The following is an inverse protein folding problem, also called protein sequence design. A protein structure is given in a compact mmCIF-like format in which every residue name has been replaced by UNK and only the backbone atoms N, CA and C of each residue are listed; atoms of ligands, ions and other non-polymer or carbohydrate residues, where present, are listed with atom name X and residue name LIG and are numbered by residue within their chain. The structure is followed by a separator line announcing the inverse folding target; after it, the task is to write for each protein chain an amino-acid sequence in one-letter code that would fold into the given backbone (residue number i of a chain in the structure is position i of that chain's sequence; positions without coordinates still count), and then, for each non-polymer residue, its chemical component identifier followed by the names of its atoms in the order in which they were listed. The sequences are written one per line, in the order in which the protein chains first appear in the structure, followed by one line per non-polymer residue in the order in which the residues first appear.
data_IF_190640866261
#
_entry.id   IF_190640866261
#
_cell.length_a   1.000
_cell.length_b   1.000
_cell.length_c   1.000
_cell.angle_alpha   90.00
_cell.angle_beta   90.00
_cell.angle_gamma   90.00
#
_symmetry.space_group_name_H-M   'P 1'
#
loop_
_entity.id
_entity.type
_entity.pdbx_description
1 polymer ?
#
# COMPACT_ATOMS: atom_id res chain seq x y z
N UNK A 1 6.00 -7.81 -1.53
CA UNK A 1 4.93 -8.13 -0.25
C UNK A 1 4.54 -6.79 0.26
N UNK A 2 3.66 -6.75 0.97
CA UNK A 2 3.45 -5.30 1.38
C UNK A 2 2.76 -4.28 0.46
N UNK A 3 1.33 -3.77 1.04
CA UNK A 3 0.06 -3.51 0.49
C UNK A 3 0.15 -1.85 0.93
N UNK A 4 1.45 -1.11 1.74
CA UNK A 4 1.12 0.06 2.21
C UNK A 4 1.94 0.77 0.99
N UNK A 5 2.04 2.09 0.93
CA UNK A 5 2.39 3.08 -0.10
C UNK A 5 3.68 2.44 -1.22
N UNK A 6 5.07 2.49 -0.19
CA UNK A 6 5.46 1.64 -0.35
C UNK A 6 5.31 0.76 -1.94
N UNK A 7 4.93 -0.60 -1.40
CA UNK A 7 4.66 -0.84 -1.84
C UNK A 7 3.21 -1.17 -2.94
N UNK A 8 2.99 -0.23 -2.91
CA UNK A 8 2.17 0.63 -4.35
C UNK A 8 2.87 1.39 -5.17
N UNK A 9 4.02 1.63 -4.98
CA UNK A 9 4.94 2.57 -5.53
C UNK A 9 5.87 1.34 -6.29
N UNK A 10 6.26 0.49 -5.85
CA UNK A 10 7.41 -0.63 -5.94
C UNK A 10 6.23 -1.38 -7.30
N UNK A 11 5.26 -1.72 -6.71
CA UNK A 11 3.93 -2.31 -7.75
C UNK A 11 3.73 -1.42 -9.16
N UNK A 12 3.32 -0.52 -9.01
CA UNK A 12 3.18 0.46 -10.26
C UNK A 12 3.90 0.59 -11.02
N UNK A 13 5.40 0.75 -10.67
CA UNK A 13 6.58 0.84 -11.34
C UNK A 13 7.04 -0.39 -11.52
N UNK A 14 6.96 -1.32 -11.03
CA UNK A 14 7.20 -3.44 -11.34
C UNK A 14 6.26 -3.12 -13.21
N UNK A 15 4.71 -3.13 -12.60
CA UNK A 15 3.95 -3.19 -13.65
C UNK A 15 3.76 -2.35 -14.78
N UNK A 16 4.30 -1.10 -14.68
CA UNK A 16 5.11 -0.12 -16.09
C UNK A 16 6.42 -1.12 -16.65
N UNK A 17 7.03 -1.28 -16.07
CA UNK A 17 8.41 -1.78 -17.19
C UNK A 17 7.80 -3.47 -17.47
N UNK A 18 6.99 -3.88 -16.94
CA UNK A 18 5.93 -5.29 -17.22
C UNK A 18 5.40 -5.51 -18.22
N UNK A 19 4.68 -4.82 -18.27
CA UNK A 19 3.69 -4.35 -19.57
C UNK A 19 3.83 -3.26 -20.57
N UNK A 20 5.50 -3.18 -20.84
CA UNK A 20 6.09 -2.76 -21.87
C UNK A 20 7.26 -3.70 -22.31
N UNK A 21 7.57 -4.72 -21.47
CA UNK A 21 9.17 -5.57 -22.35
C UNK A 21 8.34 -5.87 -23.25
N UNK A 22 9.47 -5.68 -24.30
CA UNK A 22 9.14 -6.11 -25.59
C UNK A 22 9.29 -7.73 -26.46
N UNK A 23 10.05 -7.94 -25.17
CA UNK A 23 10.17 -9.63 -25.48
C UNK A 23 9.94 -10.83 -24.79
N UNK A 24 8.60 -10.63 -24.40
CA UNK A 24 7.40 -11.88 -23.50
C UNK A 24 6.50 -12.29 -24.20
N UNK A 25 7.80 -14.27 -24.30
CA UNK A 25 6.22 -15.13 -24.86
C UNK A 25 5.72 -15.59 -23.92
N UNK A 26 5.43 -15.23 -22.74
CA UNK A 26 4.50 -15.43 -22.04
C UNK A 26 4.10 -14.46 -21.26
N UNK A 27 2.17 -13.85 -21.07
CA UNK A 27 2.20 -13.13 -20.15
C UNK A 27 2.90 -13.16 -18.55
N UNK A 28 3.29 -11.70 -18.03
CA UNK A 28 3.69 -11.81 -16.93
C UNK A 28 2.57 -11.97 -15.75
N UNK A 29 3.36 -12.37 -14.65
CA UNK A 29 2.62 -12.77 -13.03
C UNK A 29 2.85 -11.61 -11.99
N UNK A 30 2.32 -10.82 -11.50
CA UNK A 30 2.83 -10.23 -10.51
C UNK A 30 1.61 -10.55 -9.41
N UNK A 31 2.41 -11.39 -7.77
CA UNK A 31 1.65 -11.64 -7.28
C UNK A 31 1.89 -10.47 -6.01
N UNK A 32 0.66 -9.68 -5.30
CA UNK A 32 0.87 -8.78 -4.17
C UNK A 32 0.15 -9.19 -3.11
N UNK A 33 0.85 -9.40 -2.00
CA UNK A 33 0.43 -10.05 -1.17
C UNK A 33 0.56 -8.58 0.70
N UNK A 34 -0.87 -8.60 0.79
CA UNK A 34 -1.29 -8.04 2.09
C UNK A 34 -2.02 -8.48 2.63
N UNK A 35 -2.35 -8.36 4.26
CA UNK A 35 -3.46 -8.55 5.22
C UNK A 35 -4.08 -7.73 5.56
N UNK A 36 -3.86 -6.42 5.04
CA UNK A 36 -4.97 -4.98 5.59
C UNK A 36 -5.27 -4.45 5.13
N UNK A 37 -4.26 -3.88 3.58
CA UNK A 37 -4.82 -3.39 2.71
C UNK A 37 -4.27 -2.73 1.67
N UNK A 38 -4.44 -3.09 0.59
CA UNK A 38 -4.09 -3.05 -0.95
C UNK A 38 -3.67 -1.19 -1.16
N UNK A 39 -2.58 -0.57 -1.22
CA UNK A 39 -2.52 0.69 -1.17
C UNK A 39 -2.04 1.88 0.05
N UNK A 40 -2.59 1.38 1.19
CA UNK A 40 -3.01 2.46 2.34
C UNK A 40 -1.49 1.33 3.35
N UNK A 41 -2.46 -0.16 3.40
CA UNK A 41 -1.52 -0.78 4.48
C UNK A 41 -1.53 -0.66 6.00
N UNK A 42 -1.32 -1.20 6.82
CA UNK A 42 -1.92 -1.10 8.46
C UNK A 42 -1.75 0.48 8.73
N UNK A 43 -0.79 0.67 8.25
CA UNK A 43 -0.93 2.63 8.50
C UNK A 43 -1.72 3.47 8.59
N UNK A 44 -2.15 3.13 7.32
CA UNK A 44 -3.78 4.02 6.37
C UNK A 44 -4.38 3.07 6.71
N UNK A 45 -5.20 2.26 7.10
CA UNK A 45 -5.97 0.84 7.19
C UNK A 45 -7.73 2.02 7.43
N UNK A 46 -8.24 2.03 5.78
CA UNK A 46 -9.15 2.92 5.86
C UNK A 46 -10.38 2.12 7.17
N UNK A 47 -10.72 1.10 7.99
CA UNK A 47 -11.15 0.87 8.55
C UNK A 47 -10.75 0.64 10.21
N UNK A 48 -9.72 1.83 10.32
CA UNK A 48 -9.35 2.24 11.64
C UNK A 48 -10.07 3.34 12.14
N UNK A 49 -9.61 3.81 13.31
CA UNK A 49 -10.48 5.01 14.12
C UNK A 49 -10.46 6.37 13.09
N UNK A 50 -11.55 7.08 12.89
CA UNK A 50 -11.26 8.32 12.32
C UNK A 50 -10.95 9.50 12.83
N UNK A 51 -10.59 9.26 14.44
CA UNK A 51 -9.76 10.41 15.26
C UNK A 51 -8.29 10.07 15.20
N UNK A 52 -7.76 9.62 14.77
CA UNK A 52 -6.42 9.47 14.27
C UNK A 52 -6.21 10.26 12.77
N UNK A 53 -5.70 11.65 13.28
CA UNK A 53 -5.45 12.16 11.64
C UNK A 53 -3.76 12.32 10.88
N UNK A 54 -4.61 12.69 9.80
CA UNK A 54 -2.74 13.30 9.24
C UNK A 54 -2.03 14.21 9.71
N UNK A 55 -0.78 14.24 9.93
CA UNK A 55 -0.11 15.44 10.01
C UNK A 55 0.35 16.23 8.95
N UNK A 56 -0.46 16.16 7.90
CA UNK A 56 -0.58 17.22 6.78
C UNK A 56 -1.31 17.10 5.90
N UNK A 57 -1.71 18.60 5.11
CA UNK A 57 -2.87 19.12 4.75
C UNK A 57 -3.20 18.59 3.62
N UNK A 58 -4.39 17.87 3.08
CA UNK A 58 -5.25 17.60 1.68
C UNK A 58 -4.80 17.72 0.79
N UNK A 59 -4.17 18.99 0.44
CA UNK A 59 -3.96 19.54 -0.70
C UNK A 59 -2.29 19.36 -0.95
N UNK A 60 -1.45 19.14 0.18
CA UNK A 60 -0.20 18.34 0.36
C UNK A 60 0.09 17.13 -0.14
N UNK A 61 -0.70 16.20 -0.33
CA UNK A 61 -0.89 14.76 -0.46
C UNK A 61 -1.23 14.31 -1.27
N UNK A 62 -0.51 13.50 -1.91
CA UNK A 62 -0.83 12.58 -3.56
C UNK A 62 -0.27 10.94 -3.38
N UNK A 63 -1.06 10.33 -3.66
CA UNK A 63 -0.84 8.76 -4.29
C UNK A 63 0.01 8.68 -5.29
N UNK A 64 0.01 9.20 -6.35
CA UNK A 64 0.05 9.80 -7.56
C UNK A 64 2.17 10.11 -7.79
N UNK A 65 2.56 9.71 -8.64
CA UNK A 65 4.04 10.51 -8.87
C UNK A 65 3.57 11.98 -9.87
N UNK A 66 4.73 12.69 -9.77
CA UNK A 66 4.31 13.57 -10.46
C UNK A 66 6.17 14.34 -11.02
N UNK A 67 5.93 15.10 -11.91
CA UNK A 67 7.36 15.87 -12.03
C UNK A 67 8.53 15.96 -11.28
N UNK A 68 8.30 16.11 -10.11
CA UNK A 68 8.87 16.38 -8.75
C UNK A 68 9.79 14.94 -8.42
N UNK A 69 8.64 13.39 -8.02
CA UNK A 69 9.36 12.44 -8.14
C UNK A 69 10.53 12.29 -8.78
N UNK A 70 10.98 12.57 -9.44
CA UNK A 70 12.60 12.40 -10.13
C UNK A 70 11.94 10.74 -10.38
N UNK A 71 11.16 10.71 -11.03
CA UNK A 71 10.94 9.42 -12.05
C UNK A 71 11.43 9.74 -13.39
N UNK A 72 12.23 8.61 -13.77
CA UNK A 72 12.70 8.71 -14.83
C UNK A 72 11.20 7.44 -15.97
N UNK A 73 11.31 8.09 -17.49
CA UNK A 73 10.04 7.41 -18.08
C UNK A 73 8.52 7.80 -17.49
N UNK A 74 7.81 6.23 -17.78
CA UNK A 74 6.21 6.70 -18.45
C UNK A 74 5.86 6.49 -16.32
N UNK A 75 4.85 6.94 -16.12
CA UNK A 75 4.18 6.54 -14.77
C UNK A 75 2.77 6.85 -15.13
N UNK A 76 2.13 6.17 -13.89
CA UNK A 76 0.51 6.61 -14.21
C UNK A 76 0.17 7.92 -13.44
N UNK A 77 -0.13 8.72 -13.79
CA UNK A 77 -0.83 9.93 -13.35
C UNK A 77 -1.81 10.15 -12.66
N UNK A 78 -2.50 10.37 -12.05
CA UNK A 78 -3.61 10.93 -11.26
C UNK A 78 -3.89 12.17 -10.40
N UNK A 79 -5.29 12.43 -10.00
CA UNK A 79 -5.09 13.19 -9.07
C UNK A 79 -4.88 13.51 -7.67
N UNK A 80 -4.86 13.85 -7.50
CA UNK A 80 -4.06 14.75 -5.70
C UNK A 80 -5.07 14.31 -4.91
N UNK A 81 -4.86 13.81 -3.36
CA UNK A 81 -5.82 13.80 -2.32
C UNK A 81 -7.01 14.72 -2.87
N UNK A 82 -6.66 15.66 -2.39
CA UNK A 82 -7.80 17.00 -2.46
C UNK A 82 -8.49 16.77 -3.92
N UNK A 83 -8.18 17.14 -5.02
CA UNK A 83 -8.33 16.81 -6.46
C UNK A 83 -8.86 15.69 -6.68
N UNK A 84 -8.91 14.52 -6.08
CA UNK A 84 -9.76 13.38 -5.95
C UNK A 84 -10.97 13.58 -4.72
N UNK A 85 -10.48 13.91 -3.52
CA UNK A 85 -12.69 14.43 -3.26
C UNK A 85 -13.29 15.45 -3.62
N UNK A 86 -12.57 15.93 -4.10
CA UNK A 86 -13.45 16.95 -5.02
C UNK A 86 -14.40 15.82 -6.27
N UNK A 87 -14.23 15.14 -6.72
CA UNK A 87 -14.56 13.80 -7.76
C UNK A 87 -15.67 13.45 -7.80
N UNK A 88 -16.18 12.84 -8.69
CA UNK A 88 -17.31 12.00 -8.92
C UNK A 88 -16.85 10.46 -8.49
N UNK A 89 -15.56 10.40 -8.84
CA UNK A 89 -14.91 8.96 -8.59
C UNK A 89 -14.60 9.08 -6.95
N UNK A 90 -14.77 9.97 -6.04
CA UNK A 90 -14.42 9.88 -4.73
C UNK A 90 -16.09 9.67 -3.70
N UNK A 91 -17.04 10.34 -4.43
CA UNK A 91 -18.27 9.86 -4.41
C UNK A 91 -19.06 9.02 -4.44
N UNK A 92 -17.99 7.83 -5.59
CA UNK A 92 -18.29 6.68 -5.90
C UNK A 92 -18.03 5.90 -5.66
N UNK A 93 -16.52 5.97 -4.73
CA UNK A 93 -15.66 4.97 -4.32
C UNK A 93 -15.83 4.71 -2.90
N UNK A 94 -16.88 5.81 -2.12
CA UNK A 94 -17.31 5.79 -1.02
C UNK A 94 -18.30 5.55 -0.46
N UNK A 95 -19.27 5.68 -1.48
CA UNK A 95 -20.69 5.71 -1.39
C UNK A 95 -21.25 4.65 -0.35
N UNK A 96 -20.02 3.68 -0.02
CA UNK A 96 -20.58 2.71 1.08
C UNK A 96 -20.59 3.12 2.33
N UNK A 97 -19.73 4.41 2.37
CA UNK A 97 -18.99 4.83 3.98
C UNK A 97 -19.79 6.27 4.17
N UNK A 98 -20.46 6.21 4.91
CA UNK A 98 -21.42 7.45 4.98
C UNK A 98 -20.26 8.67 5.71
N UNK A 99 -19.65 7.82 6.42
CA UNK A 99 -18.66 8.89 7.94
C UNK A 99 -17.71 9.36 6.97
N UNK A 100 -17.23 8.78 6.00
CA UNK A 100 -15.90 8.92 5.27
C UNK A 100 -16.09 9.72 3.96
N UNK A 101 -17.92 9.64 3.52
CA UNK A 101 -17.82 10.53 2.27
C UNK A 101 -18.71 11.85 2.82
N UNK A 102 -18.99 12.14 4.15
CA UNK A 102 -19.07 13.19 4.78
C UNK A 102 -17.86 13.92 5.16
N UNK A 103 -16.74 13.76 5.66
CA UNK A 103 -15.92 13.64 5.89
C UNK A 103 -15.17 14.58 4.72
N UNK A 104 -15.15 13.82 3.55
CA UNK A 104 -14.29 14.34 2.67
C UNK A 104 -15.08 15.43 1.23
N UNK A 105 -16.41 15.47 1.85
CA UNK A 105 -17.50 16.64 1.21
C UNK A 105 -16.91 17.80 2.28
N UNK A 106 -16.90 17.76 3.42
CA UNK A 106 -16.38 19.02 4.53
C UNK A 106 -15.23 19.29 4.51
N UNK A 107 -14.00 18.61 3.65
CA UNK A 107 -12.94 19.38 3.63
C UNK A 107 -12.14 19.80 2.68
N UNK A 108 -11.51 20.68 3.59
CA UNK A 108 -10.94 21.98 3.05
C UNK A 108 -9.10 21.37 2.13
N UNK A 109 -8.84 22.83 1.59
CA UNK A 109 -7.39 22.21 0.93
C UNK A 109 -6.20 22.27 2.39
N UNK A 110 -6.68 23.10 3.34
CA UNK A 110 -5.91 22.93 4.69
C UNK A 110 -6.36 22.37 5.27
N UNK A 111 -7.28 21.24 5.50
CA UNK A 111 -7.78 20.82 6.63
C UNK A 111 -7.37 19.22 6.96
N UNK A 112 -7.08 18.84 7.93
CA UNK A 112 -6.17 17.88 8.28
C UNK A 112 -7.24 16.92 7.93
N UNK A 113 -7.29 15.62 7.82
CA UNK A 113 -8.33 14.41 7.79
C UNK A 113 -7.49 13.31 8.30
N UNK A 114 -8.73 12.85 8.57
CA UNK A 114 -8.43 11.26 9.08
C UNK A 114 -7.54 10.68 8.50
N UNK A 115 -6.85 9.64 8.97
CA UNK A 115 -5.84 8.58 8.24
C UNK A 115 -6.55 7.45 8.04
N UNK A 116 -8.01 7.24 8.27
CA UNK A 116 -8.98 6.59 7.33
C UNK A 116 -9.51 7.26 5.91
N UNK A 117 -9.38 8.40 5.70
CA UNK A 117 -10.40 8.83 4.63
C UNK A 117 -8.89 9.08 3.69
N UNK A 118 -7.09 9.02 3.75
CA UNK A 118 -6.20 9.31 2.94
C UNK A 118 -6.23 7.47 2.94
N UNK A 119 -6.49 6.49 3.80
CA UNK A 119 -6.54 5.11 3.46
C UNK A 119 -7.44 4.74 2.24
N UNK A 120 -8.61 5.73 2.39
CA UNK A 120 -9.11 5.14 1.25
C UNK A 120 -9.14 5.81 0.23
N UNK A 121 -7.98 7.15 0.00
CA UNK A 121 -7.79 7.46 -1.07
C UNK A 121 -6.59 6.77 -1.67
N UNK A 122 -5.93 6.02 -0.73
CA UNK A 122 -4.81 5.01 -1.35
C UNK A 122 -5.00 3.90 -1.70
N UNK A 123 -6.44 3.40 -0.60
CA UNK A 123 -6.85 1.98 -1.89
C UNK A 123 -7.59 1.90 -3.42
N UNK A 124 -7.83 3.10 -3.08
CA UNK A 124 -8.64 3.70 -4.62
C UNK A 124 -7.49 3.39 -5.40
N UNK A 125 -6.34 4.34 -5.33
CA UNK A 125 -4.66 4.85 -6.46
C UNK A 125 -4.42 3.61 -6.38
N UNK A 126 -4.33 2.18 -5.55
CA UNK A 126 -4.15 0.33 -5.79
C UNK A 126 -5.11 0.28 -7.08
N UNK A 127 -6.81 0.46 -6.74
CA UNK A 127 -7.21 -0.39 -8.08
C UNK A 127 -7.46 0.76 -9.20
N UNK A 128 -6.52 1.49 -9.23
CA UNK A 128 -6.53 2.19 -10.52
C UNK A 128 -5.25 1.82 -11.13
N UNK A 129 -4.26 2.05 -10.81
CA UNK A 129 -2.96 0.90 -10.33
C UNK A 129 -3.22 -0.71 -11.40
N UNK A 130 -3.71 -1.11 -10.66
CA UNK A 130 -4.38 -2.62 -10.93
C UNK A 130 -4.99 -2.43 -12.14
N UNK A 131 -6.04 -1.60 -12.44
CA UNK A 131 -7.05 -1.58 -13.68
C UNK A 131 -5.92 -1.12 -14.48
N UNK A 132 -5.10 -0.55 -14.45
CA UNK A 132 -4.34 0.00 -15.51
C UNK A 132 -3.40 -0.99 -16.28
N UNK A 133 -3.38 -1.60 -15.75
CA UNK A 133 -2.05 -2.40 -15.88
C UNK A 133 -2.53 -4.43 -16.39
N UNK A 134 -4.02 -4.56 -16.07
CA UNK A 134 -4.49 -5.89 -15.91
C UNK A 134 -4.95 -6.80 -17.43
N UNK A 135 -4.73 -5.63 -18.62
CA UNK A 135 -4.63 -6.46 -19.67
C UNK A 135 -3.24 -6.90 -19.99
N UNK A 136 -2.26 -6.31 -19.47
CA UNK A 136 -1.20 -6.77 -19.67
C UNK A 136 -0.20 -7.66 -18.85
N UNK A 137 -0.73 -7.78 -17.77
CA UNK A 137 0.05 -8.83 -16.92
C UNK A 137 -1.22 -9.38 -15.79
N UNK A 138 -0.79 -10.53 -15.57
CA UNK A 138 -2.02 -11.34 -14.53
C UNK A 138 -1.34 -11.22 -13.09
N UNK A 139 -2.15 -10.01 -12.62
CA UNK A 139 -1.86 -9.40 -11.45
C UNK A 139 -2.96 -10.31 -10.47
N UNK A 140 -2.11 -11.09 -9.03
CA UNK A 140 -3.25 -11.80 -8.27
C UNK A 140 -2.62 -10.65 -6.92
N UNK A 141 -3.77 -10.15 -6.14
CA UNK A 141 -3.98 -9.69 -5.13
C UNK A 141 -4.08 -11.08 -3.98
N UNK A 142 -3.24 -11.17 -3.12
CA UNK A 142 -3.48 -12.52 -2.44
C UNK A 142 -3.39 -11.61 -0.87
N UNK A 143 -5.04 -11.63 -0.34
CA UNK A 143 -5.10 -10.81 1.20
C UNK A 143 -4.75 -11.51 2.23
N UNK A 144 -3.41 -12.33 2.39
CA UNK A 144 -3.01 -13.15 3.52
C UNK A 144 -1.16 -12.24 4.02
N UNK A 145 -0.96 -13.15 5.18
CA UNK A 145 0.07 -12.60 5.26
C UNK A 145 1.38 -13.55 4.89
N UNK A 146 2.41 -13.30 4.74
CA UNK A 146 3.31 -14.05 4.29
C UNK A 146 3.61 -14.74 5.89
N UNK A 147 4.33 -15.50 6.01
CA UNK A 147 5.07 -15.85 7.00
C UNK A 147 6.26 -16.91 6.59
N UNK A 148 6.95 -17.03 5.87
CA UNK A 148 7.95 -17.73 5.47
C UNK A 148 8.34 -17.55 3.70
N UNK A 149 9.19 -17.54 3.84
CA UNK A 149 10.02 -17.66 2.51
C UNK A 149 11.12 -18.61 2.36
N UNK A 150 11.27 -19.11 1.45
CA UNK A 150 12.19 -20.66 1.75
C UNK A 150 13.37 -20.49 -0.03
N UNK A 151 14.02 -20.52 -0.25
CA UNK A 151 14.83 -20.62 -1.45
C UNK A 151 14.65 -22.06 -2.15
N UNK A 152 13.87 -22.27 -3.34
CA UNK A 152 14.15 -23.11 -4.44
C UNK A 152 15.03 -23.03 -5.52
N UNK A 153 15.57 -24.23 -5.34
CA UNK A 153 16.95 -23.88 -7.16
C UNK A 153 15.97 -22.95 -7.97
N UNK A 154 16.62 -21.50 -8.30
CA UNK A 154 16.05 -20.74 -8.92
C UNK A 154 15.12 -19.92 -8.44
N UNK A 155 14.46 -20.08 -7.75
CA UNK A 155 13.24 -19.51 -7.05
C UNK A 155 12.65 -19.53 -5.65
N UNK A 156 11.68 -18.74 -4.93
CA UNK A 156 11.27 -18.81 -4.07
C UNK A 156 9.97 -19.39 -3.55
N UNK A 157 9.74 -20.05 -2.53
CA UNK A 157 8.42 -20.30 -2.17
C UNK A 157 8.11 -19.93 -1.08
N UNK A 158 6.84 -19.00 -1.15
CA UNK A 158 6.60 -17.97 -0.12
C UNK A 158 4.91 -18.61 0.80
N UNK A 159 5.18 -18.89 1.88
CA UNK A 159 4.05 -19.82 2.74
C UNK A 159 2.80 -18.98 3.20
N UNK A 160 1.91 -18.40 2.72
CA UNK A 160 0.55 -17.47 3.56
C UNK A 160 -0.02 -18.25 4.51
N UNK A 161 -0.13 -17.56 5.90
CA UNK A 161 -1.62 -17.66 6.63
C UNK A 161 -2.12 -18.75 6.79
N UNK A 162 -2.73 -18.79 5.19
CA UNK A 162 -3.70 -20.06 5.21
C UNK A 162 -3.34 -21.34 4.80
N UNK A 163 -2.36 -21.51 4.86
CA UNK A 163 -1.17 -22.42 4.66
C UNK A 163 -0.92 -23.06 2.84
N UNK A 164 -1.56 -21.75 2.20
CA UNK A 164 -0.79 -21.71 0.70
C UNK A 164 0.50 -21.42 0.30
N UNK A 165 0.98 -22.49 -0.34
CA UNK A 165 2.43 -22.07 -0.99
C UNK A 165 2.62 -21.67 -2.50
N UNK A 166 2.80 -20.40 -2.77
CA UNK A 166 3.37 -19.52 -3.88
C UNK A 166 5.01 -19.58 -4.09
N UNK A 167 5.18 -20.14 -5.52
CA UNK A 167 6.37 -20.33 -6.14
C UNK A 167 6.84 -18.68 -6.91
N UNK A 168 7.61 -18.19 -6.62
CA UNK A 168 8.21 -17.22 -7.73
C UNK A 168 9.47 -17.02 -7.80
N UNK A 169 9.54 -16.48 -8.94
CA UNK A 169 11.02 -16.29 -9.29
C UNK A 169 11.91 -14.87 -8.86
N UNK A 170 11.36 -13.96 -8.22
CA UNK A 170 11.81 -13.05 -7.50
C UNK A 170 10.71 -12.30 -6.31
N UNK A 171 11.32 -11.82 -5.44
CA UNK A 171 10.50 -11.55 -4.37
C UNK A 171 11.16 -10.04 -3.76
N UNK A 172 10.00 -8.78 -3.66
CA UNK A 172 10.08 -7.72 -3.48
C UNK A 172 9.34 -7.25 -2.21
N UNK A 173 10.51 -7.25 -1.28
CA UNK A 173 9.66 -6.99 0.54
C UNK A 173 10.05 -5.34 0.51
N UNK A 174 8.35 -4.94 0.93
CA UNK A 174 7.77 -3.30 0.93
C UNK A 174 7.02 -3.44 2.25
N UNK A 175 6.99 -4.51 3.15
CA UNK A 175 6.35 -4.67 4.81
C UNK A 175 6.29 -3.56 5.42
N UNK A 176 6.88 -2.45 5.57
CA UNK A 176 7.23 -1.34 6.18
C UNK A 176 8.13 -1.53 7.40
N UNK A 177 8.02 -0.55 8.23
CA UNK A 177 8.51 -1.48 9.75
C UNK A 177 7.84 -1.89 10.45
N UNK A 178 7.90 -3.15 10.44
CA UNK A 178 7.15 -4.23 11.26
C UNK A 178 7.39 -3.62 12.94
N UNK A 179 6.13 -3.94 13.99
CA UNK A 179 7.32 -3.40 15.39
C UNK A 179 7.83 -4.67 15.62
N UNK A 180 9.37 -4.07 15.79
CA UNK A 180 10.55 -5.06 16.11
C UNK A 180 9.64 -5.63 17.97
N UNK A 181 9.47 -6.79 18.12
CA UNK A 181 9.32 -7.73 19.00
C UNK A 181 10.32 -7.18 19.76
N UNK A 182 10.04 -6.39 20.79
CA UNK A 182 11.28 -6.22 22.13
C UNK A 182 11.91 -7.53 22.56
N UNK A 183 13.11 -7.82 21.53
CA UNK A 183 14.15 -9.16 22.14
C UNK A 183 14.26 -8.82 23.80
N UNK A 184 13.81 -10.21 24.69
CA UNK A 184 13.97 -9.77 26.03
C UNK A 184 15.52 -9.08 26.26
N UNK A 185 16.24 -9.38 26.17
CA UNK A 185 17.53 -8.15 26.25
C UNK A 185 16.55 -6.85 26.80
N UNK A 186 15.60 -6.17 26.25
CA UNK A 186 15.14 -4.60 26.68
C UNK A 186 14.86 -4.53 27.75
N UNK A 187 14.20 -6.05 27.94
CA UNK A 187 13.31 -5.60 29.73
C UNK A 187 14.71 -5.78 30.99
N UNK A 188 15.33 -6.50 30.20
CA UNK A 188 16.17 -6.24 31.44
C UNK A 188 17.17 -4.82 31.66
N UNK A 189 17.02 -3.92 30.85
CA UNK A 189 17.74 -3.06 30.81
C UNK A 189 16.85 -2.18 31.41
N UNK A 190 15.53 -2.18 31.45
CA UNK A 190 14.21 -1.29 32.44
C UNK A 190 14.29 -1.59 33.76
N UNK A 191 14.42 -2.94 33.74
CA UNK A 191 14.56 -3.70 35.49
C UNK A 191 15.81 -2.62 35.86
N UNK A 192 16.89 -2.91 35.69
CA UNK A 192 18.11 -2.53 36.54
C UNK A 192 17.92 -0.89 36.76
N UNK A 193 17.51 0.07 35.56
CA UNK A 193 17.41 1.28 35.82
C UNK A 193 16.56 1.60 36.93
N UNK A 194 15.07 0.63 37.17
CA UNK A 194 13.98 1.26 38.25
C UNK A 194 14.42 1.10 39.51
N UNK A 195 16.08 -0.12 39.47
CA UNK A 195 16.29 -0.51 40.98
C UNK A 195 17.39 0.66 41.98
N UNK A 196 17.86 1.54 41.02
CA UNK A 196 18.25 2.58 41.46
C UNK A 196 17.39 4.12 41.62
N UNK A 197 16.81 4.19 42.63
CA UNK A 197 16.52 5.29 43.40
C UNK A 197 16.11 5.09 45.02
#
# INVERSE_FOLDING_TARGET
MGGGPRGLAVVERTLDRLAHSIDQEETPVLVWFDDSSFGSGKAWNPYQTPALLMNTVASQLSGFPDSSAGIEGRYLEGPTFYEWLKSDKASAFLHSDPVLLEEALQTGPDTYTSRALYGAYLHWVASQVVTAYRDYVDIRLVPTRVLSISDQEGAYALMDSDGHTVVVKNVVLAVGHTSQQMIAQEENNQEENNGEA
#
